data_IF_161154435005
#
_entry.id   IF_161154435005
#
_cell.length_a   1.000
_cell.length_b   1.000
_cell.length_c   1.000
_cell.angle_alpha   90.00
_cell.angle_beta   90.00
_cell.angle_gamma   90.00
#
_symmetry.space_group_name_H-M   'P 1'
#
loop_
_entity.id
_entity.type
_entity.pdbx_description
1 polymer ?
#
# COMPACT_ATOMS: atom_id res chain seq x y z
N UNK A 1 44.82 -12.59 3.00
CA UNK A 1 43.05 -12.43 3.80
C UNK A 1 42.49 -11.94 2.82
N UNK A 2 41.36 -12.40 2.27
CA UNK A 2 40.16 -12.13 1.43
C UNK A 2 39.73 -10.73 2.71
N UNK A 3 39.54 -9.99 2.15
CA UNK A 3 39.14 -8.32 2.55
C UNK A 3 37.63 -8.35 3.22
N UNK A 4 38.13 -8.53 4.49
CA UNK A 4 36.56 -8.07 5.31
C UNK A 4 36.05 -6.97 4.82
N UNK A 5 36.48 -6.04 4.33
CA UNK A 5 35.93 -4.18 3.44
C UNK A 5 35.13 -5.17 2.07
N UNK A 6 35.63 -6.66 1.70
CA UNK A 6 34.74 -6.69 0.52
C UNK A 6 33.76 -7.25 1.32
N UNK A 7 33.60 -8.02 2.29
CA UNK A 7 32.38 -8.65 2.60
C UNK A 7 31.40 -7.14 3.31
N UNK A 8 31.47 -6.72 3.62
CA UNK A 8 30.55 -5.53 4.29
C UNK A 8 30.25 -4.30 3.68
N UNK A 9 31.00 -4.56 2.14
CA UNK A 9 30.68 -3.79 1.32
C UNK A 9 29.84 -4.29 0.09
N UNK A 10 29.58 -5.80 0.45
CA UNK A 10 28.96 -6.73 -0.16
C UNK A 10 27.35 -6.91 0.56
N UNK A 11 27.52 -6.95 1.56
CA UNK A 11 26.22 -7.31 2.60
C UNK A 11 25.60 -6.01 2.32
N UNK A 12 26.12 -4.47 2.53
CA UNK A 12 25.29 -3.12 2.05
C UNK A 12 24.54 -2.93 0.96
N UNK A 13 25.72 -3.51 -0.36
CA UNK A 13 24.77 -3.68 -1.44
C UNK A 13 23.23 -4.57 -1.55
N UNK A 14 23.37 -5.42 -0.70
CA UNK A 14 22.20 -6.31 -0.54
C UNK A 14 20.85 -6.04 0.22
N UNK A 15 21.68 -4.99 0.98
CA UNK A 15 20.75 -4.14 2.18
C UNK A 15 19.84 -3.17 0.72
N UNK A 16 21.02 -2.79 0.04
CA UNK A 16 19.87 -1.55 -0.60
C UNK A 16 19.17 -2.14 -1.92
N UNK A 17 19.44 -3.58 -2.48
CA UNK A 17 18.82 -3.99 -3.29
C UNK A 17 17.45 -4.47 -2.97
N UNK A 18 16.27 -4.24 -3.37
CA UNK A 18 15.23 -4.61 -2.99
C UNK A 18 14.91 -5.92 -3.41
N UNK A 19 14.07 -6.66 -3.14
CA UNK A 19 13.60 -7.95 -3.10
C UNK A 19 13.35 -8.29 -4.66
N UNK A 20 12.73 -9.65 -4.74
CA UNK A 20 11.54 -9.63 -5.87
C UNK A 20 10.29 -9.35 -5.06
N UNK A 21 9.82 -9.87 -3.96
CA UNK A 21 8.84 -9.58 -3.38
C UNK A 21 8.35 -7.91 -3.13
N UNK A 22 9.36 -7.29 -2.77
CA UNK A 22 9.66 -5.93 -2.17
C UNK A 22 8.80 -5.10 -3.73
N UNK A 23 9.24 -5.58 -4.97
CA UNK A 23 9.38 -5.01 -6.15
C UNK A 23 7.63 -5.15 -6.56
N UNK A 24 7.53 -6.65 -6.10
CA UNK A 24 5.86 -7.06 -6.31
C UNK A 24 5.03 -6.12 -5.72
N UNK A 25 5.05 -5.63 -4.45
CA UNK A 25 4.52 -4.74 -3.28
C UNK A 25 4.90 -3.45 -3.74
N UNK A 26 5.64 -3.06 -4.38
CA UNK A 26 5.92 -1.45 -4.82
C UNK A 26 4.59 -1.64 -5.94
N UNK A 27 5.03 -2.37 -7.22
CA UNK A 27 3.88 -2.40 -8.27
C UNK A 27 2.80 -2.45 -7.88
N UNK A 28 2.19 -3.48 -6.91
CA UNK A 28 0.67 -3.45 -6.62
C UNK A 28 0.14 -2.09 -5.88
N UNK A 29 1.10 -1.47 -4.88
CA UNK A 29 0.49 -0.39 -4.30
C UNK A 29 0.92 0.87 -5.22
N UNK A 30 1.40 0.61 -6.25
CA UNK A 30 1.04 1.89 -6.57
C UNK A 30 -0.05 1.58 -7.88
N UNK A 31 -0.31 0.49 -8.21
CA UNK A 31 -1.07 0.50 -9.25
C UNK A 31 -2.84 0.80 -8.34
N UNK A 32 -2.79 0.28 -6.96
CA UNK A 32 -3.96 0.83 -6.17
C UNK A 32 -3.80 1.75 -6.01
N UNK A 33 -2.84 2.86 -5.98
CA UNK A 33 -2.58 4.63 -5.81
C UNK A 33 -3.43 4.92 -7.17
N UNK A 34 -2.41 4.83 -7.66
CA UNK A 34 -3.37 5.32 -9.40
C UNK A 34 -4.63 4.88 -10.15
N UNK A 35 -5.18 3.91 -9.48
CA UNK A 35 -6.31 3.36 -9.56
C UNK A 35 -7.36 4.14 -9.35
N UNK A 36 -6.77 4.82 -7.50
CA UNK A 36 -7.85 5.40 -6.78
C UNK A 36 -7.57 7.21 -7.16
N UNK A 37 -6.44 7.45 -7.28
CA UNK A 37 -6.51 8.47 -8.28
C UNK A 37 -7.16 9.11 -9.79
N UNK A 38 -7.64 7.89 -10.54
CA UNK A 38 -8.89 8.01 -11.90
C UNK A 38 -10.09 7.98 -10.41
N UNK A 39 -10.82 7.63 -9.84
CA UNK A 39 -11.97 7.68 -9.01
C UNK A 39 -11.84 9.27 -8.42
N UNK A 40 -10.78 9.35 -7.83
CA UNK A 40 -10.59 11.34 -7.46
C UNK A 40 -10.80 11.32 -6.02
N UNK A 41 -10.67 12.33 -5.92
CA UNK A 41 -11.20 12.53 -3.79
C UNK A 41 -12.04 12.61 -3.34
N UNK A 42 -12.04 12.27 -2.05
CA UNK A 42 -13.81 12.41 -1.20
C UNK A 42 -13.67 11.15 -1.19
N UNK A 43 -13.23 9.72 -0.94
CA UNK A 43 -13.63 8.34 -1.10
C UNK A 43 -13.36 7.64 0.26
N UNK A 44 -14.25 6.55 0.74
CA UNK A 44 -13.72 6.00 1.69
C UNK A 44 -12.64 5.03 1.53
N UNK A 45 -11.87 4.68 2.44
CA UNK A 45 -10.87 3.73 2.41
C UNK A 45 -11.43 2.15 1.88
N UNK A 46 -10.43 1.90 1.00
CA UNK A 46 -10.73 0.33 0.35
C UNK A 46 -9.35 -0.37 0.67
N UNK A 47 -9.95 -1.83 1.21
CA UNK A 47 -9.26 -2.86 1.36
C UNK A 47 -9.40 -3.52 0.41
N UNK A 48 -8.23 -4.53 0.13
CA UNK A 48 -7.20 -5.63 -0.74
C UNK A 48 -6.69 -6.46 -0.20
N UNK A 49 -7.11 -7.83 -0.73
CA UNK A 49 -6.58 -8.71 -0.58
C UNK A 49 -5.39 -8.96 -1.53
N UNK A 50 -4.19 -9.29 -1.12
CA UNK A 50 -3.36 -9.20 -1.93
C UNK A 50 -2.70 -11.20 -2.25
N UNK A 51 -2.77 -11.59 -3.56
CA UNK A 51 -2.54 -12.85 -4.01
C UNK A 51 -1.92 -12.92 -5.00
N UNK A 52 -0.66 -14.01 -5.40
CA UNK A 52 -0.08 -13.87 -6.72
C UNK A 52 -0.80 -14.09 -7.80
N UNK A 53 -0.30 -13.77 -9.09
CA UNK A 53 -1.52 -13.84 -10.42
C UNK A 53 -1.43 -15.06 -11.07
N UNK A 54 0.23 -15.71 -10.47
CA UNK A 54 -0.09 -16.67 -10.88
C UNK A 54 -0.78 -17.77 -10.39
N UNK A 55 -0.71 -17.92 -9.24
CA UNK A 55 -2.10 -18.79 -8.32
C UNK A 55 -3.72 -18.56 -8.64
N UNK A 56 -3.42 -16.72 -8.73
CA UNK A 56 -4.91 -17.10 -9.12
C UNK A 56 -5.18 -17.58 -10.96
N UNK A 57 -4.40 -17.00 -11.60
CA UNK A 57 -4.96 -18.35 -13.01
C UNK A 57 -5.19 -19.49 -12.61
N UNK A 58 -4.71 -20.28 -11.68
CA UNK A 58 -4.76 -21.59 -11.77
C UNK A 58 -6.29 -22.00 -11.03
N UNK A 59 -6.99 -21.12 -10.45
CA UNK A 59 -8.29 -20.98 -9.90
C UNK A 59 -9.53 -21.86 -11.07
N UNK A 60 -9.94 -22.85 -10.93
CA UNK A 60 -10.52 -23.39 -12.17
C UNK A 60 -12.26 -22.68 -12.10
N UNK A 61 -12.45 -21.51 -11.53
CA UNK A 61 -13.64 -21.84 -11.19
C UNK A 61 -13.44 -19.75 -11.48
N UNK A 62 -12.38 -19.52 -11.92
CA UNK A 62 -12.29 -17.83 -12.40
C UNK A 62 -12.83 -17.97 -13.63
N UNK A 63 -13.79 -16.58 -13.93
CA UNK A 63 -14.41 -16.66 -15.16
C UNK A 63 -13.25 -16.30 -16.35
N UNK A 64 -12.86 -16.53 -17.68
CA UNK A 64 -12.27 -16.63 -18.89
C UNK A 64 -11.57 -15.28 -18.77
N UNK A 65 -12.94 -14.12 -18.77
CA UNK A 65 -12.36 -12.72 -19.04
C UNK A 65 -11.55 -11.75 -17.76
N UNK A 66 -12.25 -12.58 -16.65
CA UNK A 66 -11.06 -12.05 -15.65
C UNK A 66 -9.55 -12.90 -15.87
N UNK A 67 -9.95 -14.06 -16.54
CA UNK A 67 -8.32 -14.86 -16.19
C UNK A 67 -7.78 -14.01 -18.22
N UNK A 68 -7.98 -13.27 -18.47
CA UNK A 68 -7.52 -12.97 -19.96
C UNK A 68 -7.33 -11.68 -19.10
N UNK A 69 -7.71 -10.95 -18.75
CA UNK A 69 -7.02 -9.13 -18.19
C UNK A 69 -6.06 -9.40 -16.80
N UNK A 70 -6.00 -10.17 -15.79
CA UNK A 70 -4.87 -10.99 -15.29
C UNK A 70 -3.45 -11.39 -16.35
N UNK A 71 -3.86 -12.41 -17.36
CA UNK A 71 -2.79 -12.53 -18.17
C UNK A 71 -1.92 -11.28 -18.73
N UNK A 72 -2.87 -10.22 -19.08
CA UNK A 72 -2.54 -8.77 -19.50
C UNK A 72 -1.66 -8.07 -18.73
N UNK A 73 -1.98 -8.30 -17.96
CA UNK A 73 -1.45 -7.43 -16.05
C UNK A 73 -0.05 -8.34 -15.57
N UNK A 74 -0.17 -9.50 -15.64
CA UNK A 74 0.84 -10.30 -15.23
C UNK A 74 2.05 -9.98 -16.14
N UNK A 75 3.36 -9.59 -15.59
CA UNK A 75 4.54 -9.73 -16.00
C UNK A 75 4.81 -11.59 -15.92
N UNK A 76 4.39 -12.29 -15.90
CA UNK A 76 5.23 -13.59 -15.86
C UNK A 76 5.87 -14.52 -14.95
N UNK A 77 6.03 -13.47 -13.63
CA UNK A 77 6.59 -14.10 -12.61
C UNK A 77 5.83 -14.52 -11.65
N UNK A 78 6.43 -15.27 -10.97
CA UNK A 78 6.01 -15.65 -9.61
C UNK A 78 5.12 -15.05 -8.50
N UNK A 79 6.12 -13.68 -8.37
CA UNK A 79 5.95 -13.06 -7.43
C UNK A 79 4.98 -11.63 -7.52
N UNK A 80 4.65 -11.72 -8.92
CA UNK A 80 3.47 -10.89 -9.47
C UNK A 80 2.25 -10.94 -8.36
N UNK A 81 1.75 -9.81 -7.98
CA UNK A 81 0.55 -9.92 -7.14
C UNK A 81 -0.76 -9.15 -7.67
N UNK A 82 -2.02 -9.75 -7.58
CA UNK A 82 -3.04 -9.09 -7.96
C UNK A 82 -3.47 -8.83 -6.65
N UNK A 83 -4.52 -7.57 -6.91
CA UNK A 83 -5.27 -6.77 -5.81
C UNK A 83 -6.39 -7.02 -5.69
N UNK A 84 -7.71 -7.63 -4.81
CA UNK A 84 -8.33 -7.79 -4.70
C UNK A 84 -9.32 -7.32 -4.04
N UNK A 85 -10.28 -6.23 -4.05
CA UNK A 85 -11.06 -5.19 -3.51
C UNK A 85 -12.05 -6.37 -2.40
N UNK A 86 -12.08 -5.83 -1.14
CA UNK A 86 -12.92 -6.18 -0.31
C UNK A 86 -14.02 -5.35 -0.26
N UNK A 87 -15.07 -6.22 -0.73
CA UNK A 87 -16.20 -5.30 -1.11
C UNK A 87 -16.99 -4.77 0.26
N UNK A 88 -17.00 -5.85 1.06
CA UNK A 88 -17.44 -5.75 2.27
C UNK A 88 -17.42 -4.88 3.43
N UNK A 89 -15.66 -4.26 3.23
CA UNK A 89 -15.47 -3.41 3.76
C UNK A 89 -16.04 -1.81 3.59
N UNK A 90 -16.85 -1.00 5.12
CA UNK A 90 -16.91 0.23 4.87
C UNK A 90 -16.40 1.12 5.55
N UNK A 91 -15.23 0.91 6.22
CA UNK A 91 -14.21 1.87 6.31
C UNK A 91 -14.60 2.14 8.03
N UNK A 92 -15.42 1.39 8.76
CA UNK A 92 -16.08 1.55 9.80
C UNK A 92 -14.68 0.67 10.60
N UNK A 93 -14.11 1.21 11.65
CA UNK A 93 -12.51 0.59 12.64
C UNK A 93 -12.04 -0.37 11.67
N UNK A 94 -11.13 0.11 10.88
CA UNK A 94 -10.34 -0.27 10.06
C UNK A 94 -9.42 -1.60 11.05
N UNK A 95 -9.09 -0.88 12.36
CA UNK A 95 -8.30 -1.49 13.57
C UNK A 95 -8.75 -2.53 13.81
N UNK A 96 -10.24 -2.67 14.62
CA UNK A 96 -10.98 -4.22 14.93
C UNK A 96 -10.93 -5.10 13.47
N UNK A 97 -11.21 -4.43 12.52
CA UNK A 97 -11.47 -5.38 11.22
C UNK A 97 -10.10 -5.89 10.60
N UNK A 98 -9.24 -5.30 10.53
CA UNK A 98 -7.87 -6.11 10.46
C UNK A 98 -7.61 -6.93 11.59
N UNK A 99 -7.58 -6.65 12.69
CA UNK A 99 -7.78 -7.77 14.33
C UNK A 99 -8.18 -9.30 13.90
N UNK A 100 -9.43 -9.06 13.39
CA UNK A 100 -10.50 -10.41 13.18
C UNK A 100 -10.61 -10.80 12.06
N UNK A 101 -9.45 -9.93 10.59
CA UNK A 101 -9.75 -11.32 9.58
C UNK A 101 -8.46 -12.15 9.52
N UNK A 102 -9.39 -13.20 9.38
CA UNK A 102 -8.64 -14.19 8.93
C UNK A 102 -9.05 -14.81 7.65
N UNK A 103 -7.65 -14.31 6.41
CA UNK A 103 -7.65 -14.78 5.17
C UNK A 103 -7.46 -16.29 5.26
N UNK A 104 -7.83 -16.68 3.65
CA UNK A 104 -7.01 -18.14 3.28
C UNK A 104 -5.79 -17.88 3.01
N UNK A 105 -4.62 -19.10 3.54
CA UNK A 105 -3.30 -19.28 3.27
C UNK A 105 -3.03 -18.85 1.66
N UNK A 106 -3.66 -18.63 0.81
CA UNK A 106 -3.58 -18.35 -0.32
C UNK A 106 -3.51 -16.25 -0.96
N UNK A 107 -3.62 -15.83 0.33
CA UNK A 107 -3.94 -14.43 0.20
C UNK A 107 -2.42 -14.07 0.96
N UNK A 108 -1.38 -13.51 0.63
CA UNK A 108 -0.19 -13.35 0.66
C UNK A 108 0.27 -12.20 1.52
N UNK A 109 -0.45 -11.40 1.55
CA UNK A 109 -0.79 -10.02 2.43
C UNK A 109 -1.93 -9.46 1.98
N UNK A 110 -2.34 -7.91 2.43
CA UNK A 110 -3.13 -6.81 2.23
C UNK A 110 -2.45 -5.66 1.89
N UNK A 111 -3.61 -4.60 1.46
CA UNK A 111 -3.23 -3.20 1.06
C UNK A 111 -4.51 -2.52 1.37
N UNK A 112 -4.18 -1.43 1.53
CA UNK A 112 -5.32 -0.43 1.22
C UNK A 112 -4.74 0.94 0.77
N UNK A 113 -6.40 1.50 0.35
CA UNK A 113 -6.12 3.24 0.15
C UNK A 113 -6.95 4.08 0.97
N UNK A 114 -6.54 5.23 1.58
CA UNK A 114 -7.37 6.05 2.43
C UNK A 114 -6.92 7.39 2.37
N UNK A 115 -7.60 8.60 2.81
CA UNK A 115 -7.50 9.95 2.93
C UNK A 115 -7.11 10.14 4.34
N UNK A 116 -6.38 11.29 4.40
CA UNK A 116 -5.43 11.25 5.62
C UNK A 116 -5.74 13.28 5.28
N UNK A 117 -5.70 13.48 6.56
CA UNK A 117 -5.17 15.16 6.40
C UNK A 117 -4.07 15.18 7.77
N UNK A 118 -2.68 15.96 7.05
CA UNK A 118 -1.96 15.62 7.82
C UNK A 118 -1.10 17.10 8.26
N UNK A 119 -0.43 17.11 9.08
CA UNK A 119 0.20 18.45 9.16
C UNK A 119 1.81 18.23 9.31
N UNK A 120 2.68 19.49 9.50
CA UNK A 120 4.04 19.26 9.71
C UNK A 120 4.15 18.58 10.84
N UNK A 121 5.04 18.04 10.94
CA UNK A 121 5.41 16.79 12.59
C UNK A 121 5.50 18.04 13.82
N UNK A 122 6.04 19.49 13.92
CA UNK A 122 6.11 20.64 14.25
C UNK A 122 4.94 20.96 15.07
N UNK A 123 3.44 20.86 13.60
CA UNK A 123 2.20 21.49 14.13
C UNK A 123 1.52 20.23 14.76
N UNK A 124 1.97 19.00 14.83
CA UNK A 124 1.19 18.09 15.04
C UNK A 124 1.59 17.76 16.94
N UNK A 125 2.88 17.97 17.27
CA UNK A 125 3.54 18.12 18.51
C UNK A 125 2.86 18.90 19.58
N UNK A 126 1.61 20.05 18.98
CA UNK A 126 1.35 20.76 19.61
C UNK A 126 -0.42 20.89 19.47
N UNK A 127 -0.65 19.62 19.09
CA UNK A 127 -1.99 19.00 18.98
C UNK A 127 -2.96 18.83 20.43
N UNK A 128 -4.29 18.73 20.71
CA UNK A 128 -4.65 18.33 21.81
C UNK A 128 -4.23 16.97 22.57
N UNK A 129 -4.54 16.25 23.24
CA UNK A 129 -4.02 15.15 23.87
C UNK A 129 -5.63 14.59 23.64
N UNK A 130 -6.73 14.97 23.87
CA UNK A 130 -8.07 14.74 23.33
C UNK A 130 -8.33 14.11 21.89
N UNK A 131 -8.77 13.34 21.65
CA UNK A 131 -8.16 12.67 20.28
C UNK A 131 -9.52 13.54 19.39
N UNK A 132 -10.46 13.76 20.03
CA UNK A 132 -11.69 14.91 19.01
C UNK A 132 -11.37 16.34 18.64
N UNK A 133 -10.67 16.21 19.50
CA UNK A 133 -10.19 18.03 19.93
C UNK A 133 -8.31 17.69 19.18
N UNK A 134 -7.84 16.80 18.96
CA UNK A 134 -6.69 16.73 18.17
C UNK A 134 -7.10 16.94 16.45
N UNK A 135 -7.93 16.23 16.17
CA UNK A 135 -8.77 15.53 14.75
C UNK A 135 -9.13 17.32 14.28
N UNK A 136 -10.15 17.90 14.77
CA UNK A 136 -10.21 19.26 15.13
C UNK A 136 -9.26 20.20 14.68
N UNK A 137 -8.27 20.39 16.05
CA UNK A 137 -6.87 21.23 15.50
C UNK A 137 -6.36 20.73 14.14
N UNK A 138 -5.83 19.92 13.78
CA UNK A 138 -5.59 19.12 12.72
C UNK A 138 -6.27 19.63 11.32
N UNK A 139 -7.63 19.14 11.13
CA UNK A 139 -8.14 19.52 10.17
C UNK A 139 -8.19 21.01 10.06
N UNK A 140 -8.07 22.13 10.84
CA UNK A 140 -8.54 23.49 10.58
C UNK A 140 -6.94 24.06 10.75
N UNK A 141 -5.93 23.74 10.40
CA UNK A 141 -4.57 24.20 10.47
C UNK A 141 -4.74 24.71 9.27
N UNK A 142 -3.79 25.52 8.78
CA UNK A 142 -3.46 26.87 7.54
C UNK A 142 -2.24 25.54 7.18
N UNK A 143 -2.13 24.84 7.63
CA UNK A 143 -1.06 24.33 6.95
C UNK A 143 -1.50 22.53 6.64
N UNK A 144 -2.56 22.32 7.09
CA UNK A 144 -3.29 21.07 6.67
C UNK A 144 -3.11 20.52 5.43
N UNK A 145 -2.75 19.48 4.80
CA UNK A 145 -2.85 19.00 3.39
C UNK A 145 -3.38 17.92 3.55
N UNK A 146 -4.15 17.84 2.58
CA UNK A 146 -5.08 16.36 2.45
C UNK A 146 -3.56 15.48 1.39
N UNK A 147 -3.85 14.29 1.88
CA UNK A 147 -3.40 13.09 1.32
C UNK A 147 -3.61 12.28 1.15
N UNK A 148 -3.61 11.03 0.01
CA UNK A 148 -4.23 9.72 0.15
C UNK A 148 -2.81 8.71 -0.25
N UNK A 149 -3.15 8.24 0.77
CA UNK A 149 -2.35 6.87 1.12
C UNK A 149 -2.36 5.72 0.59
N UNK A 150 -2.10 5.04 -0.38
CA UNK A 150 -2.04 3.97 -0.48
C UNK A 150 -1.10 2.48 0.25
N UNK A 151 -1.05 1.96 1.21
CA UNK A 151 0.48 1.09 1.74
C UNK A 151 -0.41 -0.26 1.86
N UNK A 152 0.73 -1.30 1.78
CA UNK A 152 0.58 -2.57 1.65
C UNK A 152 1.48 -3.81 2.84
N UNK A 153 1.45 -4.93 2.89
CA UNK A 153 2.30 -5.45 3.60
C UNK A 153 2.19 -7.00 3.21
N UNK A 154 2.70 -7.77 3.54
CA UNK A 154 3.27 -9.01 3.11
C UNK A 154 2.97 -9.94 4.05
N UNK A 155 3.05 -11.32 4.08
CA UNK A 155 2.86 -12.12 5.61
C UNK A 155 4.65 -12.29 5.86
N UNK A 156 4.93 -11.66 4.46
CA UNK A 156 6.51 -12.42 5.24
C UNK A 156 7.59 -11.15 5.46
N UNK A 157 6.87 -9.74 5.85
CA UNK A 157 7.24 -8.89 6.68
C UNK A 157 7.63 -7.78 5.65
N UNK A 158 7.54 -7.80 4.05
CA UNK A 158 8.00 -6.97 3.47
C UNK A 158 6.50 -5.54 3.19
N UNK A 159 6.52 -4.16 3.31
CA UNK A 159 5.84 -3.34 3.19
C UNK A 159 5.95 -2.17 2.29
N UNK A 160 5.36 -1.31 1.86
CA UNK A 160 5.48 -0.58 0.83
C UNK A 160 4.46 0.40 1.20
N UNK A 161 4.66 1.74 0.80
CA UNK A 161 3.51 2.66 0.77
C UNK A 161 3.72 3.87 -0.62
N UNK A 162 2.69 4.45 -1.09
CA UNK A 162 2.51 5.64 -1.82
C UNK A 162 1.78 6.41 -1.47
N UNK A 163 2.59 7.50 -1.14
CA UNK A 163 1.59 9.02 -0.88
C UNK A 163 1.22 9.85 -2.11
N UNK A 164 0.09 10.75 -2.71
CA UNK A 164 -0.27 11.30 -2.86
C UNK A 164 -1.17 13.00 -2.24
N UNK A 165 -0.20 13.75 -2.52
CA UNK A 165 -0.62 14.90 -2.07
C UNK A 165 -1.67 16.18 -3.00
N UNK A 166 -2.68 16.01 -2.43
CA UNK A 166 -4.36 17.10 -3.49
C UNK A 166 -3.78 18.22 -3.55
N UNK A 167 -2.90 18.31 -2.95
CA UNK A 167 -1.94 20.32 -4.05
C UNK A 167 -1.00 19.75 -4.59
N UNK A 168 -0.28 18.77 -4.87
CA UNK A 168 0.40 18.01 -6.05
C UNK A 168 -0.37 16.82 -6.72
N UNK A 169 -1.20 16.91 -7.15
CA UNK A 169 -1.92 15.61 -7.43
C UNK A 169 -1.84 15.50 -9.03
N UNK A 170 -0.22 14.65 -9.39
CA UNK A 170 -0.01 14.17 -10.46
C UNK A 170 1.14 13.25 -10.28
N UNK A 171 0.87 12.40 -10.96
CA UNK A 171 1.53 10.84 -11.12
C UNK A 171 3.15 11.28 -10.69
N UNK A 172 3.79 12.29 -11.37
CA UNK A 172 5.09 12.69 -11.05
C UNK A 172 5.63 13.05 -9.27
N UNK A 173 4.50 13.22 -8.38
CA UNK A 173 4.72 13.96 -7.67
C UNK A 173 4.64 13.07 -6.09
N UNK A 174 4.13 11.26 -6.33
CA UNK A 174 3.73 11.06 -5.35
C UNK A 174 5.17 10.18 -5.15
N UNK A 175 5.13 10.30 -3.60
CA UNK A 175 5.98 9.90 -2.68
C UNK A 175 5.81 8.47 -2.33
N UNK A 176 7.09 7.75 -2.34
CA UNK A 176 6.74 5.95 -1.98
C UNK A 176 8.15 5.62 -1.62
N UNK A 177 7.93 4.96 -0.58
CA UNK A 177 8.46 3.57 -0.38
C UNK A 177 8.72 2.41 0.96
N UNK A 178 9.87 1.70 1.18
CA UNK A 178 9.18 1.06 2.10
C UNK A 178 9.10 1.44 3.77
N UNK A 179 8.66 0.79 4.93
CA UNK A 179 8.42 1.42 6.03
C UNK A 179 8.70 0.51 6.83
#
# INVERSE_FOLDING_TARGET
>A
SACAKCLWENERMNELTPTADQLALAHVVLDIEKAASLVGWDHAPSLYALVHTATLLEQPDLPEELKDALRQEWDGTDTHLSAIIQEDFQGEDLEEMLAHLAWPSSVVGAALSLERVIVPPEVEAQAPEDPDEALAFISNHPKATDVRIAAGALRSGETWSALRARTFDSDDKVGQGSQ
#
